data_IF_478357222087
#
_entry.id   IF_478357222087
#
_cell.length_a   1.000
_cell.length_b   1.000
_cell.length_c   1.000
_cell.angle_alpha   90.00
_cell.angle_beta   90.00
_cell.angle_gamma   90.00
#
_symmetry.space_group_name_H-M   'P 1'
#
loop_
_entity.id
_entity.type
_entity.pdbx_description
1 polymer ?
#
# COMPACT_ATOMS: atom_id res chain seq x y z
N UNK A 1 -12.67 -15.21 -23.27
CA UNK A 1 -11.60 -15.75 -22.21
C UNK A 1 -12.00 -14.97 -21.49
N UNK A 2 -12.36 -14.99 -19.75
CA UNK A 2 -12.94 -13.92 -19.24
C UNK A 2 -11.33 -13.86 -18.23
N UNK A 3 -10.36 -12.97 -18.33
CA UNK A 3 -9.63 -12.78 -17.95
C UNK A 3 -9.95 -12.54 -16.53
N UNK A 4 -9.67 -13.51 -15.44
CA UNK A 4 -10.11 -13.22 -14.06
C UNK A 4 -8.60 -12.02 -13.44
N UNK A 5 -9.12 -10.57 -14.14
CA UNK A 5 -8.37 -9.72 -12.87
C UNK A 5 -8.59 -9.76 -10.94
N UNK A 6 -7.46 -10.21 -10.97
CA UNK A 6 -7.37 -10.22 -8.98
C UNK A 6 -6.86 -9.36 -8.83
N UNK A 7 -7.12 -8.52 -7.29
CA UNK A 7 -6.28 -7.42 -6.39
C UNK A 7 -6.21 -8.24 -5.26
N UNK A 8 -5.22 -7.95 -4.69
CA UNK A 8 -5.22 -8.34 -3.04
C UNK A 8 -5.09 -6.93 -2.49
N UNK A 9 -5.69 -6.60 -1.80
CA UNK A 9 -5.78 -5.13 -0.82
C UNK A 9 -5.47 -5.49 0.73
N UNK A 10 -4.10 -4.76 0.69
CA UNK A 10 -3.61 -5.20 2.20
C UNK A 10 -3.52 -3.46 2.93
N UNK A 11 -3.65 -3.44 4.50
CA UNK A 11 -3.19 -2.34 5.08
C UNK A 11 -2.63 -2.92 6.50
N UNK A 12 -1.90 -1.95 6.86
CA UNK A 12 -1.26 -2.04 8.22
C UNK A 12 -1.90 -0.72 8.92
N UNK A 13 -3.00 -1.19 10.15
CA UNK A 13 -3.86 -0.31 10.59
C UNK A 13 -2.81 0.53 11.76
N UNK A 14 -2.01 -0.31 11.98
CA UNK A 14 -1.31 0.24 13.14
C UNK A 14 -0.12 1.85 12.92
N UNK A 15 0.12 1.32 11.60
CA UNK A 15 0.96 2.81 10.96
C UNK A 15 0.81 4.09 11.87
N UNK A 16 1.37 5.02 11.83
CA UNK A 16 1.62 6.40 12.25
C UNK A 16 2.30 6.64 11.46
N UNK A 17 1.33 7.89 10.79
CA UNK A 17 1.89 8.99 9.92
C UNK A 17 1.65 10.64 11.06
N UNK A 18 2.41 11.19 10.35
CA UNK A 18 2.62 12.72 10.78
C UNK A 18 1.43 13.48 10.30
N UNK A 19 0.93 14.43 10.99
CA UNK A 19 -0.21 14.92 10.44
C UNK A 19 0.19 16.48 10.42
N UNK A 20 0.84 16.93 9.01
CA UNK A 20 1.32 18.31 8.65
C UNK A 20 -0.02 19.68 8.54
N UNK A 21 -0.85 19.25 9.07
CA UNK A 21 -1.67 19.76 8.41
C UNK A 21 -2.02 21.34 9.37
N UNK A 22 -2.41 22.30 9.42
CA UNK A 22 -2.30 23.74 10.06
C UNK A 22 -3.44 23.60 10.80
N UNK A 23 -4.52 22.96 11.11
CA UNK A 23 -5.43 22.33 11.73
C UNK A 23 -4.96 21.60 13.07
N UNK A 24 -3.92 20.67 12.64
CA UNK A 24 -3.11 19.59 14.04
C UNK A 24 -2.47 20.45 14.20
N UNK A 25 -1.25 21.55 13.85
CA UNK A 25 -0.66 21.80 14.01
C UNK A 25 -1.36 22.92 15.49
N UNK A 26 -2.63 24.03 14.98
CA UNK A 26 -2.85 24.70 15.67
C UNK A 26 -3.51 23.93 17.33
N UNK A 27 -4.23 22.99 17.36
CA UNK A 27 -4.34 22.23 17.90
C UNK A 27 -3.67 21.94 19.01
N UNK A 28 -2.10 21.46 18.58
CA UNK A 28 -1.33 20.86 18.95
C UNK A 28 -1.22 22.48 20.46
N UNK A 29 -0.48 23.83 19.42
CA UNK A 29 -0.04 24.86 20.16
C UNK A 29 -1.11 25.83 21.00
N UNK A 30 -2.87 24.74 20.90
CA UNK A 30 -4.28 25.10 21.73
C UNK A 30 -3.94 24.16 22.81
N UNK A 31 -2.78 22.95 22.96
CA UNK A 31 -2.86 22.14 23.88
C UNK A 31 -3.81 20.91 24.17
N UNK A 32 -4.61 21.14 23.09
CA UNK A 32 -5.93 20.03 22.66
C UNK A 32 -4.93 18.57 22.29
N UNK A 33 -4.27 18.48 21.62
CA UNK A 33 -3.45 17.32 20.92
C UNK A 33 -1.52 17.60 21.77
N UNK A 34 -1.55 16.18 21.95
CA UNK A 34 -0.04 16.42 22.58
C UNK A 34 0.85 15.75 21.56
N UNK A 35 0.64 15.14 20.34
CA UNK A 35 1.51 14.95 19.22
C UNK A 35 0.76 14.89 17.95
N UNK A 36 1.10 15.26 16.80
CA UNK A 36 1.36 15.21 15.60
C UNK A 36 1.23 14.04 14.91
N UNK A 37 2.36 13.37 14.95
CA UNK A 37 1.63 11.88 14.71
C UNK A 37 0.97 10.90 15.43
N UNK A 38 -0.10 10.73 14.23
CA UNK A 38 -1.58 9.86 14.49
C UNK A 38 -1.36 8.72 13.90
N UNK A 39 -2.13 8.08 14.41
CA UNK A 39 -2.25 6.59 13.97
C UNK A 39 -3.38 6.74 12.84
N UNK A 40 -2.80 6.34 11.70
CA UNK A 40 -3.78 6.06 10.09
C UNK A 40 -4.05 5.36 9.46
N UNK A 41 -3.09 4.39 9.92
CA UNK A 41 -2.95 3.02 8.69
C UNK A 41 -1.85 3.40 7.69
N UNK A 42 -2.02 2.54 6.84
CA UNK A 42 -1.09 2.87 5.52
C UNK A 42 -2.40 1.47 4.90
N UNK A 43 -2.73 1.88 3.83
CA UNK A 43 -2.90 0.93 2.83
C UNK A 43 -2.30 0.71 1.21
N UNK A 44 -2.34 -0.41 0.47
CA UNK A 44 -1.68 -0.75 -0.68
C UNK A 44 -2.36 -1.95 -1.61
N UNK A 45 -2.15 -1.98 -2.65
CA UNK A 45 -3.32 -2.85 -3.78
C UNK A 45 -2.13 -3.87 -4.22
N UNK A 46 -1.66 -5.08 -4.72
CA UNK A 46 -1.13 -5.78 -4.95
C UNK A 46 -2.23 -6.58 -6.47
N UNK A 47 -2.02 -5.99 -7.52
CA UNK A 47 -2.81 -6.48 -8.69
C UNK A 47 -1.85 -8.00 -9.91
N UNK A 48 -2.64 -8.86 -9.76
CA UNK A 48 -2.35 -9.99 -10.46
C UNK A 48 -2.78 -9.76 -11.81
N UNK A 49 -1.36 -9.70 -12.62
CA UNK A 49 -1.31 -10.26 -13.95
C UNK A 49 -2.01 -11.55 -14.35
N UNK A 50 -3.39 -12.18 -14.93
CA UNK A 50 -3.64 -13.24 -14.83
C UNK A 50 -2.90 -14.12 -16.35
N UNK A 51 -1.80 -13.64 -16.97
CA UNK A 51 -1.61 -13.95 -18.22
C UNK A 51 -0.02 -14.37 -17.69
N UNK A 52 0.39 -13.49 -17.14
CA UNK A 52 1.70 -13.95 -16.14
C UNK A 52 2.02 -14.40 -14.99
N UNK A 53 1.44 -14.46 -14.65
CA UNK A 53 1.05 -14.54 -12.81
C UNK A 53 1.64 -13.59 -11.80
N UNK A 54 2.33 -12.49 -12.72
CA UNK A 54 2.89 -11.36 -11.97
C UNK A 54 2.47 -10.55 -10.91
N UNK A 55 2.51 -10.75 -9.50
CA UNK A 55 2.06 -9.82 -9.18
C UNK A 55 2.53 -7.97 -8.75
N UNK A 56 1.91 -7.48 -8.83
CA UNK A 56 2.24 -5.62 -8.81
C UNK A 56 1.67 -5.42 -7.89
N UNK A 57 2.49 -4.52 -7.27
CA UNK A 57 2.88 -3.87 -5.72
C UNK A 57 2.47 -2.25 -6.47
N UNK A 58 1.12 -1.90 -5.97
CA UNK A 58 1.01 -0.20 -6.07
C UNK A 58 0.48 0.39 -4.32
N UNK A 59 1.53 1.16 -4.17
CA UNK A 59 0.79 2.45 -3.03
C UNK A 59 0.74 3.77 -3.16
N UNK A 60 -0.13 4.54 -2.32
CA UNK A 60 -0.24 6.15 -2.77
C UNK A 60 0.61 6.56 -0.92
N UNK A 61 1.34 7.32 -0.72
CA UNK A 61 1.66 7.75 0.07
C UNK A 61 2.69 9.10 0.14
N UNK A 62 2.88 9.60 1.31
CA UNK A 62 3.89 10.88 1.76
C UNK A 62 5.29 10.36 1.40
N UNK A 63 5.77 9.94 -0.12
CA UNK A 63 7.26 9.65 0.16
C UNK A 63 7.82 10.73 -0.23
N UNK A 64 9.30 10.59 -0.95
CA UNK A 64 9.74 11.52 -1.31
C UNK A 64 9.16 12.90 -2.32
N UNK A 65 8.53 13.39 -1.63
CA UNK A 65 7.48 14.37 -2.48
C UNK A 65 8.27 15.91 -1.58
N UNK A 66 7.36 16.98 -1.91
CA UNK A 66 6.74 18.37 -1.62
C UNK A 66 5.62 17.88 -0.55
N UNK A 67 5.97 19.19 0.31
CA UNK A 67 4.97 18.87 1.55
C UNK A 67 3.34 19.37 0.77
N UNK A 68 2.43 18.34 1.64
CA UNK A 68 0.82 18.74 0.83
C UNK A 68 0.97 17.72 -0.37
N UNK A 69 2.27 17.13 -0.89
CA UNK A 69 1.80 16.20 -1.73
C UNK A 69 2.13 14.49 -1.53
N UNK A 70 1.55 13.64 -2.45
CA UNK A 70 1.71 11.90 -2.40
C UNK A 70 2.16 11.69 -3.57
N UNK A 71 2.64 10.45 -3.53
CA UNK A 71 3.41 10.05 -4.67
C UNK A 71 2.40 8.21 -4.47
N UNK A 72 2.10 8.08 -5.94
CA UNK A 72 2.19 6.91 -6.26
C UNK A 72 3.59 5.39 -6.23
N UNK A 73 3.66 4.28 -5.63
CA UNK A 73 4.66 3.48 -6.27
C UNK A 73 3.97 2.74 -6.57
N UNK A 74 5.47 2.03 -7.21
CA UNK A 74 5.47 0.75 -8.13
C UNK A 74 6.61 0.46 -8.42
N UNK A 75 6.57 -0.82 -8.77
CA UNK A 75 8.08 -1.25 -9.47
C UNK A 75 8.96 -0.56 -10.51
N UNK A 76 8.10 0.31 -11.23
CA UNK A 76 8.30 0.82 -12.46
C UNK A 76 8.99 2.43 -12.29
N UNK A 77 8.45 2.86 -10.50
CA UNK A 77 9.15 4.01 -10.17
C UNK A 77 10.23 3.97 -8.84
N UNK A 78 10.05 2.81 -8.57
CA UNK A 78 10.80 2.09 -7.24
C UNK A 78 10.97 0.51 -7.64
N UNK A 79 12.23 0.12 -7.86
CA UNK A 79 12.74 -0.72 -7.86
C UNK A 79 12.96 -1.97 -6.71
N UNK A 80 12.87 -1.47 -5.75
CA UNK A 80 12.83 -2.26 -4.45
C UNK A 80 10.71 -2.30 -4.14
N UNK A 81 10.20 -2.20 -4.98
CA UNK A 81 8.83 -2.51 -4.96
C UNK A 81 8.66 -3.99 -5.89
N UNK A 82 9.79 -4.33 -6.54
CA UNK A 82 9.43 -5.88 -7.45
C UNK A 82 9.40 -6.71 -6.37
N UNK A 83 8.15 -7.26 -6.34
CA UNK A 83 7.46 -9.03 -6.21
C UNK A 83 8.03 -10.13 -6.87
N UNK A 84 9.08 -10.80 -6.27
CA UNK A 84 9.13 -12.20 -6.89
C UNK A 84 8.83 -13.17 -7.16
N UNK A 85 7.82 -13.06 -5.87
CA UNK A 85 6.56 -14.08 -5.55
C UNK A 85 5.65 -13.73 -6.82
N UNK A 86 5.15 -15.16 -7.75
CA UNK A 86 4.17 -15.61 -8.44
C UNK A 86 2.90 -15.75 -7.94
N UNK A 87 1.70 -15.27 -8.29
CA UNK A 87 0.40 -15.68 -7.88
C UNK A 87 0.34 -17.56 -8.46
N UNK A 88 -0.15 -18.00 -7.42
CA UNK A 88 -0.40 -19.83 -7.81
C UNK A 88 -2.49 -19.70 -7.93
N UNK A 89 -2.75 -20.32 -9.01
CA UNK A 89 -4.11 -20.39 -8.79
C UNK A 89 -4.73 -21.90 -8.63
N UNK A 90 -5.02 -22.40 -8.38
CA UNK A 90 -5.85 -23.53 -8.11
C UNK A 90 -7.01 -24.10 -9.27
N UNK A 91 -7.16 -24.98 -10.12
CA UNK A 91 -8.43 -25.27 -11.24
C UNK A 91 -9.43 -25.04 -10.84
N UNK A 92 -10.01 -24.37 -9.54
CA UNK A 92 -11.57 -23.49 -9.77
C UNK A 92 -11.29 -21.98 -9.56
N UNK A 93 -9.66 -21.38 -9.86
CA UNK A 93 -9.18 -20.15 -9.97
C UNK A 93 -8.92 -19.51 -8.62
N UNK A 94 -9.19 -20.01 -7.68
CA UNK A 94 -8.70 -19.49 -6.19
C UNK A 94 -7.18 -19.29 -6.29
N UNK A 95 -6.53 -18.01 -5.56
CA UNK A 95 -5.13 -17.67 -5.26
C UNK A 95 -5.05 -18.45 -4.25
N UNK A 96 -3.71 -19.25 -4.22
CA UNK A 96 -3.44 -20.29 -3.29
C UNK A 96 -2.30 -19.99 -2.40
N UNK A 97 -1.63 -18.97 -2.28
CA UNK A 97 -0.66 -18.18 -2.06
C UNK A 97 -0.65 -16.88 -1.29
N UNK A 98 -1.73 -16.23 -1.07
CA UNK A 98 -1.80 -15.43 -0.31
C UNK A 98 -0.75 -14.77 1.23
N UNK A 99 -0.37 -16.31 1.34
CA UNK A 99 0.49 -15.64 2.43
C UNK A 99 1.41 -15.98 1.80
N UNK A 100 2.10 -16.46 0.85
CA UNK A 100 3.85 -15.99 0.56
C UNK A 100 3.28 -14.47 -0.23
N UNK A 101 2.86 -14.33 -0.56
CA UNK A 101 2.82 -12.88 -1.41
C UNK A 101 3.10 -11.70 -0.77
N UNK A 102 2.41 -12.20 0.72
CA UNK A 102 2.11 -11.31 1.93
C UNK A 102 3.50 -11.11 2.76
N UNK A 103 4.29 -11.89 2.77
CA UNK A 103 5.48 -12.22 3.67
C UNK A 103 6.63 -11.62 2.75
N UNK A 104 6.63 -10.94 1.70
CA UNK A 104 7.21 -10.79 0.83
C UNK A 104 7.51 -9.03 1.27
#
# INVERSE_FOLDING_TARGET
MLYLDTAIVIAWPQCTARGDESILILLRKAGIIKNLNMRVGHAAICLINPQTQEVLYYDFGRYVTPRGYGRARSKYTDPSLILETRATFDEDKNLTNVEDIAQE
#
